data_IF_837514135901
#
_entry.id   IF_837514135901
#
_cell.length_a   1.000
_cell.length_b   1.000
_cell.length_c   1.000
_cell.angle_alpha   90.00
_cell.angle_beta   90.00
_cell.angle_gamma   90.00
#
_symmetry.space_group_name_H-M   'P 1'
#
loop_
_entity.id
_entity.type
_entity.pdbx_description
1 polymer ?
#
# COMPACT_ATOMS: atom_id res chain seq x y z
N UNK A 1 7.38 9.59 8.60
CA UNK A 1 5.83 9.31 8.75
C UNK A 1 5.69 9.89 7.10
N UNK A 2 6.24 10.56 6.49
CA UNK A 2 5.90 10.68 5.39
C UNK A 2 5.87 9.08 4.29
N UNK A 3 6.91 8.61 4.73
CA UNK A 3 6.73 7.31 4.04
C UNK A 3 5.66 6.33 4.37
N UNK A 4 5.52 5.96 5.78
CA UNK A 4 4.79 5.15 5.90
C UNK A 4 2.69 5.83 5.31
N UNK A 5 2.86 6.95 5.32
CA UNK A 5 1.84 7.62 5.10
C UNK A 5 1.12 7.24 2.97
N UNK A 6 2.48 7.96 2.66
CA UNK A 6 2.70 7.80 1.32
C UNK A 6 2.47 6.27 0.79
N UNK A 7 3.05 5.46 1.54
CA UNK A 7 2.76 3.74 1.15
C UNK A 7 1.15 3.28 1.04
N UNK A 8 0.86 3.96 2.83
CA UNK A 8 -0.34 3.72 2.47
C UNK A 8 -1.76 4.13 1.53
N UNK A 9 -1.43 5.20 1.32
CA UNK A 9 -2.15 5.69 -0.50
C UNK A 9 -1.79 5.11 -1.91
N UNK A 10 -0.54 4.77 -1.43
CA UNK A 10 -0.12 4.18 -2.67
C UNK A 10 -1.03 2.13 -2.56
N UNK A 11 -0.87 1.61 -1.79
CA UNK A 11 -2.09 0.47 -1.63
C UNK A 11 -3.68 1.00 -1.61
N UNK A 12 -4.22 1.77 -1.29
CA UNK A 12 -5.71 2.57 -1.31
C UNK A 12 -5.67 2.94 -2.79
N UNK A 13 -4.81 2.93 -3.78
CA UNK A 13 -5.16 3.75 -5.20
C UNK A 13 -4.79 2.75 -5.79
N UNK A 14 -3.83 1.77 -5.94
CA UNK A 14 -3.08 1.26 -6.53
C UNK A 14 -4.16 0.49 -7.64
N UNK A 15 -5.24 0.13 -7.02
CA UNK A 15 -6.11 -0.96 -7.63
C UNK A 15 -6.71 -0.17 -8.68
N UNK A 16 -7.53 1.59 -8.27
CA UNK A 16 -8.37 2.45 -9.18
C UNK A 16 -6.89 2.70 -10.52
N UNK A 17 -5.59 2.47 -10.52
CA UNK A 17 -4.71 3.24 -11.37
C UNK A 17 -4.42 1.63 -12.05
N UNK A 18 -4.62 1.02 -11.37
CA UNK A 18 -3.88 -0.62 -12.72
C UNK A 18 -5.39 -1.13 -13.13
N UNK A 19 -6.72 -0.73 -13.40
CA UNK A 19 -8.08 -1.24 -13.93
C UNK A 19 -7.66 0.27 -15.11
N UNK A 20 -7.31 1.34 -14.94
CA UNK A 20 -6.96 2.02 -16.25
C UNK A 20 -5.29 2.15 -17.03
N UNK A 21 -4.81 1.23 -16.63
CA UNK A 21 -3.56 0.66 -17.33
C UNK A 21 -4.04 -0.70 -18.18
N UNK A 22 -4.13 -0.50 -18.98
CA UNK A 22 -4.56 -2.10 -19.93
C UNK A 22 -3.60 -2.49 -20.72
N UNK A 23 -3.09 -3.78 -20.65
CA UNK A 23 -2.06 -4.48 -21.33
C UNK A 23 -2.38 -4.56 -22.78
N UNK A 24 -1.37 -4.61 -23.64
CA UNK A 24 -1.42 -4.85 -25.08
C UNK A 24 -2.05 -6.37 -25.35
N UNK A 25 -2.76 -5.93 -25.90
CA UNK A 25 -3.20 -7.53 -26.37
C UNK A 25 -2.05 -8.69 -26.59
N UNK A 26 -2.13 -9.42 -26.53
CA UNK A 26 -1.14 -10.59 -26.98
C UNK A 26 -0.67 -11.50 -28.30
N UNK A 27 -2.37 -10.83 -28.63
CA UNK A 27 -1.84 -11.13 -30.25
C UNK A 27 -1.46 -10.04 -31.08
N UNK A 28 -1.51 -8.92 -30.71
CA UNK A 28 -0.60 -8.04 -31.77
C UNK A 28 1.07 -8.10 -30.50
N UNK A 29 1.16 -7.99 -29.70
CA UNK A 29 2.31 -7.89 -29.04
C UNK A 29 2.91 -8.74 -27.70
N UNK A 30 2.80 -9.92 -28.08
CA UNK A 30 3.11 -11.16 -26.95
C UNK A 30 4.14 -11.03 -25.93
N UNK A 31 5.28 -10.50 -26.51
CA UNK A 31 6.67 -10.04 -25.26
C UNK A 31 6.12 -8.60 -24.81
N UNK A 32 5.45 -7.95 -24.99
CA UNK A 32 4.69 -6.50 -24.48
C UNK A 32 3.19 -6.99 -23.44
N UNK A 33 2.93 -8.40 -23.64
CA UNK A 33 1.82 -8.27 -22.57
C UNK A 33 2.19 -9.12 -21.75
N UNK A 34 3.30 -10.47 -21.73
CA UNK A 34 3.94 -11.26 -21.12
C UNK A 34 4.47 -9.79 -19.93
N UNK A 35 5.06 -9.19 -20.60
CA UNK A 35 6.26 -8.28 -19.53
C UNK A 35 4.84 -6.69 -18.46
N UNK A 36 3.60 -6.52 -19.18
CA UNK A 36 2.51 -6.03 -18.63
C UNK A 36 1.75 -7.14 -17.32
N UNK A 37 2.01 -8.29 -17.72
CA UNK A 37 1.21 -9.09 -16.77
C UNK A 37 2.00 -9.40 -15.36
N UNK A 38 2.95 -9.62 -16.15
CA UNK A 38 4.49 -9.74 -14.99
C UNK A 38 4.51 -8.50 -14.15
N UNK A 39 4.97 -7.09 -14.71
CA UNK A 39 4.49 -6.09 -13.51
C UNK A 39 3.69 -5.92 -12.84
N UNK A 40 2.17 -5.85 -13.32
CA UNK A 40 0.65 -6.10 -12.75
C UNK A 40 0.97 -7.16 -11.46
N UNK A 41 1.32 -8.24 -11.68
CA UNK A 41 1.52 -9.45 -10.67
C UNK A 41 2.06 -8.97 -9.47
N UNK A 42 3.39 -8.40 -10.21
CA UNK A 42 4.46 -8.23 -9.20
C UNK A 42 4.45 -7.08 -7.78
N UNK A 43 3.54 -6.13 -8.43
CA UNK A 43 3.17 -5.02 -7.29
C UNK A 43 1.61 -5.46 -6.82
N UNK A 44 0.75 -6.06 -7.32
CA UNK A 44 -0.05 -7.09 -6.65
C UNK A 44 0.83 -7.79 -5.88
N UNK A 45 1.79 -8.38 -5.73
CA UNK A 45 2.43 -9.27 -4.57
C UNK A 45 3.07 -8.05 -3.40
N UNK A 46 3.60 -7.05 -3.84
CA UNK A 46 4.46 -5.98 -3.31
C UNK A 46 2.43 -5.11 -2.32
N UNK A 47 1.50 -5.12 -2.77
CA UNK A 47 0.78 -5.10 -1.90
C UNK A 47 0.20 -5.57 -0.86
N UNK A 48 0.13 -6.89 -1.56
CA UNK A 48 -0.45 -8.41 -0.87
C UNK A 48 0.94 -8.15 0.56
N UNK A 49 2.08 -7.70 0.51
CA UNK A 49 3.17 -7.81 1.43
C UNK A 49 2.82 -7.11 2.76
N UNK A 50 2.55 -5.57 1.82
CA UNK A 50 2.47 -4.74 2.43
C UNK A 50 1.48 -4.47 3.31
N UNK A 51 0.59 -5.15 2.87
CA UNK A 51 -0.98 -5.13 3.24
C UNK A 51 -0.89 -6.15 4.40
N UNK A 52 0.03 -7.39 4.46
CA UNK A 52 0.33 -8.25 5.06
C UNK A 52 -1.32 -9.66 5.03
N UNK A 53 -1.80 -9.11 4.54
CA UNK A 53 -2.74 -9.88 3.67
C UNK A 53 -1.71 -11.60 2.93
N UNK A 54 -0.71 -11.33 2.25
CA UNK A 54 0.35 -12.59 2.01
C UNK A 54 0.13 -13.64 3.12
N UNK A 55 0.14 -13.15 4.76
CA UNK A 55 -0.02 -13.27 5.84
C UNK A 55 -0.93 -14.19 6.65
N UNK A 56 -2.05 -14.04 5.48
CA UNK A 56 -3.54 -14.34 6.16
C UNK A 56 -4.49 -13.89 6.77
N UNK A 57 -3.52 -12.45 6.88
CA UNK A 57 -4.86 -10.91 7.69
C UNK A 57 -5.93 -10.63 6.35
N UNK A 58 -7.12 -11.06 6.83
CA UNK A 58 -8.32 -10.80 5.67
C UNK A 58 -8.33 -9.98 5.00
N UNK A 59 -8.99 -9.54 3.96
CA UNK A 59 -8.97 -8.31 2.88
C UNK A 59 -9.86 -7.10 3.69
N UNK A 60 -9.27 -6.41 3.37
CA UNK A 60 -10.12 -5.20 3.94
C UNK A 60 -11.32 -4.96 2.34
N UNK A 61 -13.03 -5.36 2.70
CA UNK A 61 -13.68 -4.75 1.82
C UNK A 61 -14.42 -3.49 2.06
N UNK A 62 -14.03 -2.65 2.08
CA UNK A 62 -14.77 -1.86 2.55
C UNK A 62 -14.09 -0.24 1.31
N UNK A 63 -13.52 -0.44 0.48
CA UNK A 63 -12.90 0.42 -0.47
C UNK A 63 -12.72 -0.53 -1.60
N UNK A 64 -12.92 -2.21 -1.67
CA UNK A 64 -12.53 -2.85 -2.97
C UNK A 64 -14.31 -3.25 -3.67
N UNK A 65 -14.52 -3.00 -4.87
CA UNK A 65 -15.45 -3.48 -5.65
C UNK A 65 -15.41 -4.83 -6.32
N UNK A 66 -15.66 -5.88 -5.21
CA UNK A 66 -14.66 -7.21 -5.95
C UNK A 66 -15.62 -7.97 -7.42
N UNK A 67 -16.45 -7.15 -7.94
CA UNK A 67 -17.04 -7.11 -9.60
C UNK A 67 -15.78 -6.32 -10.22
N UNK A 68 -14.97 -5.70 -9.87
CA UNK A 68 -14.54 -4.74 -10.67
C UNK A 68 -13.12 -5.49 -10.93
N UNK A 69 -12.57 -5.81 -9.56
CA UNK A 69 -10.75 -6.68 -9.73
C UNK A 69 -11.00 -7.17 -8.32
N UNK A 70 -10.99 -9.02 -8.83
CA UNK A 70 -10.38 -9.75 -7.99
C UNK A 70 -9.47 -9.95 -6.90
N UNK A 71 -8.38 -9.62 -7.87
CA UNK A 71 -7.05 -9.32 -7.02
C UNK A 71 -6.75 -8.10 -6.06
N UNK A 72 -7.81 -6.87 -6.36
CA UNK A 72 -7.89 -6.12 -5.65
C UNK A 72 -8.51 -6.35 -3.95
N UNK A 73 -9.63 -7.53 -4.02
CA UNK A 73 -10.40 -7.69 -3.60
C UNK A 73 -9.49 -8.81 -2.32
N UNK A 74 -8.87 -9.19 -3.03
CA UNK A 74 -8.05 -10.60 -1.89
C UNK A 74 -6.81 -10.03 -1.20
N UNK A 75 -6.08 -8.99 -2.24
CA UNK A 75 -4.63 -8.78 -1.73
C UNK A 75 -4.30 -7.50 -0.88
N UNK A 76 -5.53 -6.20 -0.76
CA UNK A 76 -5.85 -5.17 -0.03
C UNK A 76 -6.23 -5.17 1.27
N UNK A 77 -5.27 -4.89 2.08
CA UNK A 77 -6.06 -4.65 3.59
C UNK A 77 -4.88 -3.37 3.90
N UNK A 78 -5.63 -1.96 4.18
CA UNK A 78 -5.12 -1.24 4.68
C UNK A 78 -4.95 -0.65 6.05
N UNK A 79 -5.04 -1.40 7.12
CA UNK A 79 -5.41 -1.53 8.59
C UNK A 79 -4.08 -1.40 9.14
N UNK A 80 -3.01 -2.70 8.55
CA UNK A 80 -1.79 -2.50 9.10
C UNK A 80 -1.05 -0.95 8.59
N UNK A 81 -0.93 -1.10 7.21
CA UNK A 81 0.13 0.18 7.23
C UNK A 81 -0.98 1.81 7.69
N UNK A 82 -1.82 1.52 7.79
CA UNK A 82 -2.74 2.41 8.84
C UNK A 82 -1.82 2.73 10.05
N UNK A 83 -1.86 1.53 11.03
CA UNK A 83 -1.46 1.18 12.12
C UNK A 83 -0.10 1.88 12.43
N UNK A 84 0.77 1.32 11.12
CA UNK A 84 2.17 1.82 11.28
C UNK A 84 2.44 3.44 10.91
N UNK A 85 1.15 3.92 10.15
CA UNK A 85 1.70 5.40 10.10
C UNK A 85 1.27 5.96 11.47
N UNK A 86 0.46 5.83 12.37
CA UNK A 86 -0.54 5.97 13.67
C UNK A 86 1.16 5.71 14.36
N UNK A 87 1.53 4.62 14.76
CA UNK A 87 2.62 4.32 15.41
C UNK A 87 3.78 5.25 15.48
N UNK A 88 4.15 5.18 14.06
CA UNK A 88 5.21 6.62 13.78
C UNK A 88 4.92 7.67 13.65
N UNK A 89 3.84 8.08 13.34
CA UNK A 89 3.58 9.71 14.21
C UNK A 89 3.42 10.08 16.00
N UNK A 90 3.25 8.64 16.81
CA UNK A 90 3.44 8.91 17.97
C UNK A 90 4.74 8.89 18.18
N UNK A 91 5.19 8.20 17.74
CA UNK A 91 6.66 8.03 17.64
C UNK A 91 7.16 9.44 17.97
N UNK A 92 7.30 9.94 16.82
CA UNK A 92 7.54 11.36 17.04
C UNK A 92 7.83 12.27 17.65
N UNK A 93 5.90 12.23 17.69
CA UNK A 93 5.58 13.53 19.01
C UNK A 93 6.04 13.36 20.11
N UNK A 94 6.50 11.82 20.54
CA UNK A 94 6.63 11.68 22.04
C UNK A 94 8.28 12.36 22.43
N UNK A 95 9.18 11.66 20.66
CA UNK A 95 10.38 12.24 20.20
C UNK A 95 10.68 13.63 20.56
N UNK A 96 10.41 14.43 19.60
CA UNK A 96 10.06 15.95 19.95
C UNK A 96 9.56 16.67 21.48
N UNK A 97 8.49 15.94 22.60
CA UNK A 97 8.07 16.38 23.59
C UNK A 97 10.03 16.28 24.50
N UNK A 98 10.41 14.86 23.87
CA UNK A 98 11.71 14.85 24.94
C UNK A 98 12.67 15.74 24.51
N UNK A 99 12.85 16.09 22.99
CA UNK A 99 13.09 17.46 22.73
C UNK A 99 13.12 18.32 23.70
N UNK A 100 12.09 18.80 23.52
CA UNK A 100 11.52 20.30 24.31
C UNK A 100 11.81 20.20 25.20
N UNK A 101 11.99 19.36 26.17
CA UNK A 101 11.81 19.39 27.73
C UNK A 101 13.69 19.29 27.72
N UNK A 102 13.82 18.68 27.11
CA UNK A 102 15.68 18.95 27.35
C UNK A 102 16.40 19.89 27.07
N UNK A 103 15.80 21.06 25.90
CA UNK A 103 16.04 22.45 25.79
C UNK A 103 15.39 23.14 27.22
N UNK A 104 14.61 23.30 27.65
CA UNK A 104 14.14 23.77 29.15
C UNK A 104 14.84 23.55 29.66
N UNK A 105 15.64 22.03 30.37
CA UNK A 105 16.30 22.45 31.24
C UNK A 105 17.73 22.78 30.97
N UNK A 106 18.52 23.03 29.76
CA UNK A 106 19.58 23.88 29.40
C UNK A 106 19.14 24.99 29.28
N UNK A 107 18.49 25.94 29.83
CA UNK A 107 17.90 27.28 29.43
C UNK A 107 17.79 27.51 31.36
#
# INVERSE_FOLDING_TARGET
VFIPVALTLFIMFYGTVEQNVDCPMAAYDPEGNENCTYVKSWLWNSVAVLSLTAFGLPPDGVLTEPTVNPDEADSRNFIPMLSLSIIAIFYLKRKEDRYRKSMEVYK
#
